data_IF_128696619090
#
_entry.id   IF_128696619090
#
_cell.length_a   1.000
_cell.length_b   1.000
_cell.length_c   1.000
_cell.angle_alpha   90.00
_cell.angle_beta   90.00
_cell.angle_gamma   90.00
#
_symmetry.space_group_name_H-M   'P 1'
#
loop_
_entity.id
_entity.type
_entity.pdbx_description
1 polymer ?
#
# COMPACT_ATOMS: atom_id res chain seq x y z
N UNK A 1 3.95 12.43 -16.58
CA UNK A 1 4.00 11.68 -15.62
C UNK A 1 2.47 11.46 -15.82
N UNK A 2 2.14 9.99 -16.11
CA UNK A 2 0.61 9.86 -15.72
C UNK A 2 0.28 10.11 -14.00
N UNK A 3 -0.71 11.23 -14.22
CA UNK A 3 -1.42 11.59 -12.55
C UNK A 3 -1.94 10.22 -11.78
N UNK A 4 -2.73 9.43 -12.63
CA UNK A 4 -3.05 8.02 -11.54
C UNK A 4 -1.85 7.32 -11.54
N UNK A 5 -0.70 6.79 -12.16
CA UNK A 5 0.21 6.14 -11.52
C UNK A 5 1.12 6.82 -10.31
N UNK A 6 0.98 8.16 -10.04
CA UNK A 6 1.09 8.54 -9.32
C UNK A 6 0.38 8.36 -7.90
N UNK A 7 -0.80 9.25 -7.85
CA UNK A 7 -1.71 8.70 -7.15
C UNK A 7 -1.67 7.61 -6.37
N UNK A 8 -1.52 6.26 -7.38
CA UNK A 8 -1.67 5.00 -6.96
C UNK A 8 -0.42 4.82 -5.86
N UNK A 9 1.04 5.47 -6.25
CA UNK A 9 2.09 5.37 -5.61
C UNK A 9 1.92 6.24 -4.30
N UNK A 10 1.49 6.87 -3.88
CA UNK A 10 1.20 8.19 -2.76
C UNK A 10 -0.16 6.94 -1.81
N UNK A 11 -0.81 6.06 -2.51
CA UNK A 11 -1.75 5.26 -1.82
C UNK A 11 -0.64 3.61 -1.01
N UNK A 12 0.00 3.64 -1.95
CA UNK A 12 0.58 2.16 -1.30
C UNK A 12 2.14 2.59 -0.75
N UNK A 13 2.69 3.75 -0.66
CA UNK A 13 3.45 4.58 0.60
C UNK A 13 2.82 4.76 1.94
N UNK A 14 1.21 5.22 1.84
CA UNK A 14 0.69 5.48 2.95
C UNK A 14 -0.02 4.09 3.59
N UNK A 15 -0.21 3.06 2.65
CA UNK A 15 -0.38 1.87 3.13
C UNK A 15 0.79 0.85 3.72
N UNK A 16 2.26 1.26 3.38
CA UNK A 16 2.76 0.95 3.92
C UNK A 16 3.59 1.21 5.07
N UNK A 17 3.91 3.01 5.07
CA UNK A 17 3.53 3.20 6.61
C UNK A 17 2.42 3.51 7.55
N UNK A 18 1.13 2.75 7.52
CA UNK A 18 0.61 2.57 8.18
C UNK A 18 0.15 1.57 8.73
N UNK A 19 1.21 0.21 8.00
CA UNK A 19 0.84 -1.39 8.22
C UNK A 19 2.53 -1.06 9.63
N UNK A 20 3.01 -0.57 8.82
CA UNK A 20 4.70 -0.30 10.16
C UNK A 20 3.95 0.44 11.33
N UNK A 21 3.47 1.33 11.44
CA UNK A 21 2.67 2.35 12.59
C UNK A 21 2.09 0.47 13.53
N UNK A 22 1.26 -0.30 12.72
CA UNK A 22 0.04 -1.04 13.28
C UNK A 22 1.06 -2.34 13.57
N UNK A 23 2.65 -2.45 13.39
CA UNK A 23 3.35 -3.61 14.00
C UNK A 23 3.99 -3.07 14.74
N UNK A 24 4.03 -1.62 14.99
CA UNK A 24 4.63 -1.25 16.41
C UNK A 24 3.54 -0.90 17.34
N UNK A 25 2.33 -1.22 17.57
CA UNK A 25 1.07 -1.46 17.72
C UNK A 25 0.73 -3.04 18.10
N UNK A 26 1.48 -3.91 17.50
CA UNK A 26 1.15 -5.61 18.20
C UNK A 26 0.11 -6.14 17.13
N UNK A 27 -0.45 -5.14 16.47
CA UNK A 27 -2.04 -5.24 15.28
C UNK A 27 -1.39 -5.94 13.99
N UNK A 28 -0.89 -7.35 14.22
CA UNK A 28 -0.06 -7.67 13.04
C UNK A 28 -1.01 -8.21 11.81
N UNK A 29 -2.54 -9.10 12.43
CA UNK A 29 -3.30 -8.76 11.37
C UNK A 29 -3.77 -7.99 10.15
N UNK A 30 -4.37 -7.00 11.21
CA UNK A 30 -4.20 -5.57 10.49
C UNK A 30 -3.16 -4.99 9.38
N UNK A 31 -2.23 -5.18 9.76
CA UNK A 31 -0.79 -4.95 9.34
C UNK A 31 -0.81 -5.52 8.16
N UNK A 32 -0.58 -6.95 7.93
CA UNK A 32 -0.54 -7.54 6.88
C UNK A 32 -1.98 -7.47 5.98
N UNK A 33 -3.15 -7.33 6.41
CA UNK A 33 -4.07 -6.79 5.20
C UNK A 33 -3.65 -5.78 4.99
N UNK A 34 -2.81 -4.14 5.42
CA UNK A 34 -2.39 -3.38 4.67
C UNK A 34 -1.54 -3.56 3.46
N UNK A 35 -0.60 -4.04 4.08
CA UNK A 35 0.37 -4.72 3.23
C UNK A 35 -0.23 -5.91 1.82
N UNK A 36 -1.20 -6.35 2.16
CA UNK A 36 -1.69 -7.01 1.30
C UNK A 36 -2.65 -5.97 -0.08
N UNK A 37 -3.29 -5.15 1.23
CA UNK A 37 -3.87 -4.33 -0.23
C UNK A 37 -3.06 -3.24 -0.81
N UNK A 38 -1.38 -2.93 -0.01
CA UNK A 38 -0.79 -2.47 -0.85
C UNK A 38 -0.49 -3.05 -2.37
N UNK A 39 0.45 -4.28 -1.69
CA UNK A 39 0.77 -5.29 -3.11
C UNK A 39 -0.91 -5.09 -4.12
N UNK A 40 -1.74 -5.16 -3.47
CA UNK A 40 -2.91 -5.12 -5.05
C UNK A 40 -3.06 -4.14 -5.66
N UNK A 41 -2.82 -3.11 -4.92
CA UNK A 41 -2.19 -1.28 -5.79
C UNK A 41 -1.25 -1.54 -6.89
N UNK A 42 0.02 -2.20 -6.17
CA UNK A 42 0.97 -2.23 -7.03
C UNK A 42 0.81 -3.21 -8.09
N UNK A 43 0.14 -4.46 -8.21
CA UNK A 43 0.05 -5.27 -8.90
C UNK A 43 -0.87 -4.50 -10.26
N UNK A 44 -2.26 -3.96 -9.87
CA UNK A 44 -3.28 -3.39 -10.54
C UNK A 44 -2.10 -2.25 -11.50
N UNK A 45 -1.45 -1.03 -10.89
CA UNK A 45 -0.72 -0.16 -11.07
C UNK A 45 0.39 -0.68 -12.38
N UNK A 46 0.88 -1.77 -12.27
CA UNK A 46 2.00 -2.35 -12.96
C UNK A 46 1.26 -2.81 -14.10
N UNK A 47 -0.27 -3.53 -14.64
CA UNK A 47 -1.03 -3.70 -15.61
C UNK A 47 -1.37 -2.45 -16.37
N UNK A 48 -1.36 -1.37 -15.92
CA UNK A 48 -1.70 -0.15 -16.54
C UNK A 48 -0.86 0.87 -16.91
N UNK A 49 0.89 0.41 -16.73
CA UNK A 49 1.98 1.26 -17.05
C UNK A 49 2.70 0.86 -17.75
#
# INVERSE_FOLDING_TARGET
MNVLAAVLAVAVVVAMLGAVVLMTAGKLGLAGGLFLSASIIIYFREQWV
#
